data_IF_684259384431
#
_entry.id   IF_684259384431
#
_cell.length_a   1.000
_cell.length_b   1.000
_cell.length_c   1.000
_cell.angle_alpha   90.00
_cell.angle_beta   90.00
_cell.angle_gamma   90.00
#
_symmetry.space_group_name_H-M   'P 1'
#
loop_
_entity.id
_entity.type
_entity.pdbx_description
1 polymer ?
#
# COMPACT_ATOMS: atom_id res chain seq x y z
N UNK A 1 2.50 -18.18 22.02
CA UNK A 1 2.79 -17.50 20.87
C UNK A 1 1.34 -17.04 20.19
N UNK A 2 1.66 -15.96 19.74
CA UNK A 2 0.61 -15.01 19.37
C UNK A 2 0.43 -15.04 17.64
N UNK A 3 -0.50 -14.56 16.35
CA UNK A 3 -0.29 -14.92 14.99
C UNK A 3 1.04 -14.29 14.55
N UNK A 4 1.40 -12.82 15.18
CA UNK A 4 2.65 -12.08 14.03
C UNK A 4 3.99 -12.87 14.72
N UNK A 5 3.94 -13.53 16.00
CA UNK A 5 5.14 -14.55 16.64
C UNK A 5 5.20 -15.45 15.43
N UNK A 6 4.31 -16.26 15.37
CA UNK A 6 4.05 -17.08 14.55
C UNK A 6 4.38 -16.83 12.81
N UNK A 7 4.18 -16.22 12.46
CA UNK A 7 4.22 -15.46 11.04
C UNK A 7 5.93 -15.50 10.83
N UNK A 8 6.60 -14.75 11.75
CA UNK A 8 7.88 -14.79 12.02
C UNK A 8 8.31 -15.67 12.14
N UNK A 9 8.32 -16.66 12.65
CA UNK A 9 9.02 -18.30 12.75
C UNK A 9 8.74 -19.29 12.14
N UNK A 10 7.44 -19.26 11.24
CA UNK A 10 7.20 -20.41 10.13
C UNK A 10 6.80 -19.54 9.00
N UNK A 11 7.07 -18.23 8.83
CA UNK A 11 6.60 -17.72 7.04
C UNK A 11 5.20 -17.89 6.55
N UNK A 12 5.86 -18.08 5.30
CA UNK A 12 4.16 -18.36 4.53
C UNK A 12 3.55 -19.29 5.28
N UNK A 13 3.72 -20.49 5.49
CA UNK A 13 3.19 -21.66 6.10
C UNK A 13 2.46 -20.82 7.10
N UNK A 14 2.89 -20.21 8.17
CA UNK A 14 1.55 -19.93 9.19
C UNK A 14 1.03 -18.71 8.34
N UNK A 15 1.57 -18.08 7.49
CA UNK A 15 0.04 -17.16 6.68
C UNK A 15 -1.16 -17.65 6.51
N UNK A 16 -0.59 -18.56 5.44
CA UNK A 16 -1.92 -19.62 4.40
C UNK A 16 -2.67 -20.26 5.74
N UNK A 17 -2.35 -20.76 6.81
CA UNK A 17 -2.86 -21.54 8.24
C UNK A 17 -3.61 -20.41 8.89
N UNK A 18 -3.14 -19.39 8.82
CA UNK A 18 -3.90 -18.25 9.67
C UNK A 18 -5.06 -18.08 8.79
N UNK A 19 -4.95 -17.48 7.55
CA UNK A 19 -5.60 -17.00 6.26
C UNK A 19 -6.72 -18.28 6.08
N UNK A 20 -6.69 -19.26 5.87
CA UNK A 20 -7.85 -20.55 6.50
C UNK A 20 -8.13 -20.82 7.16
N UNK A 21 -8.03 -20.63 8.83
CA UNK A 21 -8.25 -20.41 9.78
C UNK A 21 -9.25 -19.20 10.13
N UNK A 22 -9.13 -18.19 9.90
CA UNK A 22 -9.67 -17.02 9.83
C UNK A 22 -10.72 -16.17 8.98
N UNK A 23 -10.38 -16.50 7.78
CA UNK A 23 -10.82 -16.10 6.46
C UNK A 23 -11.91 -16.93 5.80
N UNK A 24 -10.97 -18.21 5.95
CA UNK A 24 -11.73 -19.63 5.24
C UNK A 24 -10.98 -20.07 3.79
N UNK A 25 -10.34 -18.90 3.18
CA UNK A 25 -9.40 -18.99 2.32
C UNK A 25 -8.06 -18.90 2.22
N UNK A 26 -7.11 -19.89 1.23
CA UNK A 26 -5.93 -19.36 1.09
C UNK A 26 -5.33 -17.51 0.51
N UNK A 27 -4.59 -17.21 0.73
CA UNK A 27 -4.00 -16.04 0.35
C UNK A 27 -3.89 -15.91 -1.55
N UNK A 28 -4.55 -15.20 -1.97
CA UNK A 28 -4.03 -15.22 -3.10
C UNK A 28 -4.00 -13.94 -3.96
N UNK A 29 -3.47 -14.02 -5.24
CA UNK A 29 -3.92 -12.52 -5.78
C UNK A 29 -5.42 -12.19 -5.53
N UNK A 30 -5.94 -10.75 -5.69
CA UNK A 30 -7.02 -10.35 -5.63
C UNK A 30 -7.50 -10.50 -7.20
N UNK A 31 -8.65 -10.69 -7.70
CA UNK A 31 -9.03 -10.16 -8.58
C UNK A 31 -9.58 -8.80 -9.14
N UNK A 32 -10.14 -8.22 -10.24
CA UNK A 32 -10.09 -6.83 -10.12
C UNK A 32 -12.15 -7.11 -11.03
N UNK A 33 -12.81 -7.69 -10.37
CA UNK A 33 -13.68 -8.31 -10.45
C UNK A 33 -15.02 -7.43 -9.75
N UNK A 34 -14.74 -6.27 -8.81
CA UNK A 34 -15.49 -5.77 -7.75
C UNK A 34 -15.97 -4.23 -9.03
N UNK A 35 -17.46 -4.18 -8.63
CA UNK A 35 -17.80 -2.70 -9.15
C UNK A 35 -17.72 -1.67 -8.22
N UNK A 36 -17.58 -0.17 -8.70
CA UNK A 36 -17.03 0.46 -8.20
C UNK A 36 -17.54 1.83 -9.26
N UNK A 37 -17.43 2.93 -8.71
CA UNK A 37 -17.70 4.39 -9.32
C UNK A 37 -16.51 4.85 -9.79
N UNK A 38 -15.71 4.06 -11.22
CA UNK A 38 -14.35 4.44 -11.20
C UNK A 38 -14.05 5.89 -11.71
N UNK A 39 -15.07 7.05 -12.18
CA UNK A 39 -14.71 8.05 -12.06
C UNK A 39 -14.62 9.26 -11.62
N UNK A 40 -15.31 8.81 -9.71
CA UNK A 40 -15.20 9.17 -8.82
C UNK A 40 -13.99 8.79 -8.11
N UNK A 41 -13.54 7.61 -8.18
CA UNK A 41 -11.87 6.99 -7.82
C UNK A 41 -10.80 8.23 -8.36
N UNK A 42 -10.80 8.03 -9.49
CA UNK A 42 -9.57 8.90 -10.62
C UNK A 42 -9.76 10.04 -9.95
N UNK A 43 -11.17 10.69 -9.95
CA UNK A 43 -11.53 12.17 -9.72
C UNK A 43 -10.92 12.62 -8.17
N UNK A 44 -11.54 11.46 -6.99
CA UNK A 44 -10.96 11.75 -5.34
C UNK A 44 -9.19 11.55 -5.77
N UNK A 45 -8.34 10.35 -6.67
CA UNK A 45 -6.80 10.64 -6.98
C UNK A 45 -6.00 11.62 -7.43
N UNK A 46 -7.17 11.96 -8.00
CA UNK A 46 -6.44 13.34 -9.03
C UNK A 46 -6.50 14.61 -7.47
N UNK A 47 -7.33 14.80 -6.95
CA UNK A 47 -7.16 15.90 -5.89
C UNK A 47 -6.21 15.39 -4.58
N UNK A 48 -6.44 13.99 -4.26
CA UNK A 48 -5.23 13.69 -3.38
C UNK A 48 -3.99 14.03 -3.96
N UNK A 49 -3.54 13.70 -5.47
CA UNK A 49 -2.40 13.81 -5.84
C UNK A 49 -1.77 15.50 -6.07
N UNK A 50 -2.82 16.07 -5.79
CA UNK A 50 -2.28 17.50 -6.41
C UNK A 50 -2.24 18.24 -4.66
N UNK A 51 -2.81 17.63 -3.69
CA UNK A 51 -2.37 18.08 -2.21
C UNK A 51 -1.37 17.66 -2.28
N UNK A 52 -0.86 16.23 -2.37
CA UNK A 52 0.36 15.93 -1.33
C UNK A 52 1.16 16.36 -2.57
N UNK A 53 1.45 16.80 -3.75
CA UNK A 53 2.51 17.05 -4.65
C UNK A 53 2.93 18.76 -4.26
N UNK A 54 2.14 19.23 -3.72
CA UNK A 54 2.29 20.18 -3.04
C UNK A 54 2.71 20.75 -1.58
N UNK A 55 2.67 19.54 -1.25
CA UNK A 55 3.14 19.17 0.18
C UNK A 55 4.79 18.92 0.16
N UNK A 56 5.40 18.41 -1.28
CA UNK A 56 6.49 17.68 -1.57
C UNK A 56 7.49 18.93 -0.99
N UNK A 57 8.54 18.27 0.11
CA UNK A 57 9.52 18.82 0.57
C UNK A 57 10.57 19.29 -0.55
N UNK A 58 11.23 20.47 -0.52
CA UNK A 58 12.54 20.34 -1.43
C UNK A 58 14.05 20.20 -1.01
N UNK A 59 14.79 19.49 -1.59
CA UNK A 59 16.19 19.58 -1.02
C UNK A 59 16.80 20.65 -0.91
N UNK A 60 17.62 20.37 0.15
CA UNK A 60 18.65 21.07 0.36
C UNK A 60 19.74 21.67 0.53
N UNK A 61 20.62 22.30 -0.62
CA UNK A 61 21.84 22.10 -0.66
C UNK A 61 22.59 23.41 -0.62
N UNK A 62 23.45 23.79 0.11
CA UNK A 62 23.89 24.75 1.15
C UNK A 62 25.86 24.39 0.89
N UNK A 63 26.51 25.30 0.46
CA UNK A 63 28.06 25.69 0.80
C UNK A 63 28.27 26.43 1.64
N UNK A 64 28.71 26.01 2.54
CA UNK A 64 28.65 26.50 4.23
C UNK A 64 29.99 27.46 4.12
N UNK A 65 31.17 26.76 3.47
CA UNK A 65 32.30 27.66 3.40
C UNK A 65 33.29 27.28 2.39
N UNK A 66 34.00 27.70 1.29
CA UNK A 66 34.55 27.54 -0.15
C UNK A 66 34.84 26.14 0.03
N UNK A 67 34.44 25.35 -0.34
CA UNK A 67 34.96 23.90 -0.98
C UNK A 67 33.95 23.05 -0.15
N UNK A 68 32.99 23.31 0.78
CA UNK A 68 32.28 22.39 2.02
C UNK A 68 31.00 22.73 1.46
N UNK A 69 30.33 21.49 1.00
CA UNK A 69 29.00 21.65 0.88
C UNK A 69 28.16 20.55 1.52
N UNK A 70 27.00 21.30 2.38
CA UNK A 70 25.95 20.31 3.16
C UNK A 70 25.07 20.03 2.22
N UNK A 71 24.20 19.16 2.10
CA UNK A 71 23.00 18.35 1.34
C UNK A 71 21.93 17.58 2.42
N UNK A 72 20.78 18.10 2.34
CA UNK A 72 19.92 17.30 2.91
C UNK A 72 18.80 17.06 1.45
N UNK A 73 18.45 15.64 1.27
CA UNK A 73 18.00 15.25 0.71
C UNK A 73 16.56 14.19 1.39
N UNK A 74 15.17 14.56 0.24
CA UNK A 74 14.38 13.63 1.04
C UNK A 74 14.08 12.80 -0.27
N UNK A 75 13.90 11.32 -0.23
CA UNK A 75 14.43 9.98 -0.67
C UNK A 75 13.01 9.23 -0.30
N UNK A 76 12.44 8.50 -1.37
CA UNK A 76 11.22 7.85 -0.79
C UNK A 76 12.37 6.51 -0.39
N UNK A 77 10.69 6.06 0.18
CA UNK A 77 10.94 4.18 0.50
C UNK A 77 11.33 3.27 -0.96
N UNK A 78 11.93 2.70 -1.00
CA UNK A 78 11.56 1.60 -1.81
C UNK A 78 10.72 0.61 -2.08
N UNK A 79 9.65 0.38 -1.28
CA UNK A 79 8.94 -0.14 -0.98
C UNK A 79 7.16 -0.05 0.38
N UNK A 80 6.33 0.26 0.06
CA UNK A 80 6.03 0.11 1.30
C UNK A 80 4.64 -0.92 0.94
N UNK A 81 3.95 -2.28 1.83
CA UNK A 81 2.75 -2.12 2.39
C UNK A 81 1.57 -1.66 2.79
N UNK A 82 0.40 -1.38 2.41
CA UNK A 82 -1.10 -1.20 2.54
C UNK A 82 -1.81 -1.97 3.07
N UNK A 83 -2.42 -2.08 4.24
CA UNK A 83 -3.60 -2.58 4.74
C UNK A 83 -4.96 -1.53 4.34
N UNK A 84 -5.73 -2.62 3.20
CA UNK A 84 -7.19 -1.72 2.89
C UNK A 84 -8.00 -2.56 3.57
N UNK A 85 -8.80 -1.91 4.69
CA UNK A 85 -9.79 -3.29 6.23
C UNK A 85 -10.94 -3.11 4.60
N UNK A 86 -11.31 -4.11 4.26
CA UNK A 86 -12.75 -4.29 3.86
C UNK A 86 -13.61 -3.39 3.10
N UNK A 87 -13.15 -3.44 1.49
CA UNK A 87 -13.41 -2.68 0.27
C UNK A 87 -13.60 -1.06 -0.01
N UNK A 88 -12.75 -0.48 1.25
CA UNK A 88 -12.65 0.94 1.23
C UNK A 88 -11.68 1.65 0.87
N UNK A 89 -12.29 1.45 -0.60
CA UNK A 89 -11.42 2.30 -1.52
C UNK A 89 -10.68 3.63 -1.53
N UNK A 90 -11.18 4.26 -0.42
CA UNK A 90 -10.84 5.77 -0.29
C UNK A 90 -9.41 5.83 1.02
N UNK A 91 -9.64 4.86 1.95
CA UNK A 91 -8.15 4.48 2.31
C UNK A 91 -7.47 3.70 1.15
N UNK A 92 -7.13 3.00 0.43
CA UNK A 92 -6.41 2.67 -0.72
C UNK A 92 -6.18 4.25 -1.39
N UNK A 93 -6.90 4.95 -1.79
CA UNK A 93 -6.70 6.68 -2.75
C UNK A 93 -5.66 6.78 -1.56
N UNK A 94 -6.49 7.06 -0.21
CA UNK A 94 -5.22 8.17 0.67
C UNK A 94 -3.95 7.78 1.22
N UNK A 95 -3.95 6.08 1.28
CA UNK A 95 -2.48 5.88 1.53
C UNK A 95 -1.82 5.72 -0.39
N UNK A 96 -1.98 5.05 -1.31
CA UNK A 96 -1.17 4.94 -2.16
C UNK A 96 -0.57 6.43 -3.13
N UNK A 97 -1.33 7.00 -3.10
CA UNK A 97 -1.44 7.97 -3.80
C UNK A 97 -0.12 8.83 -3.17
N UNK A 98 -0.35 9.16 -1.99
CA UNK A 98 1.00 10.17 -1.14
C UNK A 98 2.06 9.21 -1.67
N UNK A 99 2.66 7.56 -1.12
CA UNK A 99 3.27 6.98 -1.92
C UNK A 99 3.73 7.09 -3.14
N UNK A 100 2.87 6.97 -4.19
CA UNK A 100 3.43 7.53 -5.58
C UNK A 100 4.09 8.72 -6.17
N UNK A 101 3.39 9.75 -5.26
CA UNK A 101 3.86 11.46 -5.38
C UNK A 101 5.30 11.37 -4.54
N UNK A 102 5.68 10.55 -3.82
CA UNK A 102 6.88 10.39 -2.68
C UNK A 102 8.30 9.86 -3.75
N UNK A 103 7.50 8.98 -4.53
CA UNK A 103 8.09 8.54 -5.51
C UNK A 103 8.51 6.76 -5.51
N UNK A 104 7.78 5.79 -4.23
CA UNK A 104 7.89 4.57 -4.04
C UNK A 104 7.68 3.51 -5.09
N UNK A 105 8.78 2.97 -5.34
CA UNK A 105 8.55 1.73 -6.45
C UNK A 105 7.98 0.78 -6.33
N UNK A 106 7.70 0.18 -5.50
CA UNK A 106 6.94 -0.93 -5.21
C UNK A 106 5.64 -1.09 -4.43
N UNK A 107 4.97 -0.48 -4.51
CA UNK A 107 3.73 -0.83 -3.60
C UNK A 107 2.50 -2.03 -3.49
N UNK A 108 2.23 -2.99 -2.52
CA UNK A 108 1.89 -4.02 -2.15
C UNK A 108 0.28 -3.71 -1.40
N UNK A 109 -0.24 -3.95 -1.88
CA UNK A 109 -1.63 -4.25 -1.13
C UNK A 109 -2.07 -5.35 -0.55
N UNK A 110 -2.60 -5.17 1.00
CA UNK A 110 -3.52 -6.80 1.60
C UNK A 110 -5.00 -6.24 1.80
N UNK A 111 -5.68 -6.93 1.45
CA UNK A 111 -7.07 -6.66 1.93
C UNK A 111 -7.77 -7.90 2.68
N UNK A 112 -8.75 -8.08 3.59
CA UNK A 112 -9.40 -9.27 3.27
C UNK A 112 -10.39 -9.54 2.37
N UNK A 113 -10.10 -11.14 1.82
CA UNK A 113 -11.03 -11.68 1.01
C UNK A 113 -12.52 -10.55 0.67
N UNK A 114 -13.37 -10.66 1.40
CA UNK A 114 -14.64 -9.63 1.49
C UNK A 114 -13.78 -8.41 1.38
N UNK A 115 -14.14 -7.60 -0.18
CA UNK A 115 -14.02 -6.81 -0.53
C UNK A 115 -12.81 -6.95 -1.50
N UNK A 116 -11.84 -7.77 -1.54
CA UNK A 116 -10.45 -7.57 -2.40
C UNK A 116 -11.47 -7.33 -4.02
N UNK A 117 -12.44 -7.86 -4.06
CA UNK A 117 -12.25 -7.41 -5.54
C UNK A 117 -12.75 -6.05 -6.60
N UNK A 118 -13.38 -5.39 -5.45
CA UNK A 118 -13.13 -3.95 -5.10
C UNK A 118 -12.16 -2.96 -5.24
N UNK A 119 -11.26 -3.58 -4.30
CA UNK A 119 -10.06 -3.04 -3.82
C UNK A 119 -9.00 -3.32 -4.93
N UNK A 120 -8.85 -4.39 -5.49
CA UNK A 120 -8.28 -4.54 -6.53
C UNK A 120 -8.36 -4.18 -8.02
N UNK A 121 -10.07 -3.57 -8.13
CA UNK A 121 -10.11 -3.15 -9.12
C UNK A 121 -9.46 -1.32 -8.89
N UNK A 122 -9.85 -1.09 -7.99
CA UNK A 122 -9.46 0.48 -7.52
C UNK A 122 -8.21 0.68 -7.99
N UNK A 123 -7.57 -0.43 -7.15
CA UNK A 123 -5.62 -0.46 -7.29
C UNK A 123 -5.35 -0.56 -9.07
N UNK A 124 -5.57 -0.97 -9.84
CA UNK A 124 -5.50 -1.39 -11.16
C UNK A 124 -5.90 0.36 -11.82
N UNK A 125 -6.80 0.96 -11.03
CA UNK A 125 -6.93 2.65 -11.83
C UNK A 125 -5.90 3.64 -11.28
N UNK A 126 -5.27 3.15 -9.71
CA UNK A 126 -3.69 3.85 -9.63
C UNK A 126 -2.58 3.61 -10.18
N UNK A 127 -2.41 1.93 -10.99
CA UNK A 127 -1.65 1.51 -12.04
C UNK A 127 -0.55 0.99 -10.49
N UNK A 128 -1.36 -0.10 -10.06
CA UNK A 128 -1.12 -0.89 -8.36
C UNK A 128 -1.90 -2.16 -9.15
N UNK A 129 -0.82 -2.93 -8.98
CA UNK A 129 -0.94 -4.84 -9.80
C UNK A 129 -0.92 -6.03 -8.87
N UNK A 130 -0.04 -5.30 -7.46
CA UNK A 130 0.15 -6.14 -5.89
C UNK A 130 -1.07 -5.98 -5.43
N UNK A 131 -2.06 -6.98 -5.53
CA UNK A 131 -2.92 -7.08 -4.68
C UNK A 131 -3.36 -8.48 -3.77
N UNK A 132 -3.29 -8.46 -2.34
CA UNK A 132 -3.22 -9.87 -1.86
C UNK A 132 -4.99 -9.90 -1.39
N UNK A 133 -5.56 -10.90 -1.61
CA UNK A 133 -6.83 -10.88 -1.13
C UNK A 133 -6.10 -12.07 0.33
N UNK A 134 -5.38 -11.13 0.96
CA UNK A 134 -4.78 -11.17 2.62
C UNK A 134 -5.21 -10.12 3.99
N UNK A 135 -6.25 -10.53 5.00
CA UNK A 135 -7.03 -9.61 6.10
C UNK A 135 -5.58 -10.24 7.56
N UNK A 136 -6.32 -9.32 8.60
CA UNK A 136 -6.03 -9.38 9.96
C UNK A 136 -4.07 -9.48 10.30
N UNK A 137 -4.16 -10.36 11.04
CA UNK A 137 -2.41 -9.80 11.67
C UNK A 137 -1.15 -10.77 10.91
N UNK A 138 -2.09 -12.00 10.30
CA UNK A 138 -1.37 -12.74 9.44
C UNK A 138 -0.82 -11.74 8.19
N UNK A 139 -1.56 -10.77 7.77
CA UNK A 139 -1.57 -9.96 6.78
C UNK A 139 -0.07 -8.74 6.60
N UNK A 140 0.22 -8.49 8.52
CA UNK A 140 1.24 -7.49 8.71
C UNK A 140 2.34 -8.42 9.61
N UNK A 141 2.49 -9.32 9.99
CA UNK A 141 3.40 -10.27 10.68
C UNK A 141 4.65 -10.06 9.63
N UNK A 142 5.74 -10.35 10.78
CA UNK A 142 7.06 -9.67 10.56
C UNK A 142 8.07 -10.29 10.78
#
# INVERSE_FOLDING_TARGET
>A
MNIVEDVKVRGDAAVREWALQLDGVEPERARADGDLPEEAVLALADRVRRWHEAQRPADVRLEIEPGVELERRWVPLDSVGIYVPRGLVSTLVMCAVPAQVAGVRRIVVCTPPEGAGVVARAAELLGIDEVWALGGPQAIGY
#
